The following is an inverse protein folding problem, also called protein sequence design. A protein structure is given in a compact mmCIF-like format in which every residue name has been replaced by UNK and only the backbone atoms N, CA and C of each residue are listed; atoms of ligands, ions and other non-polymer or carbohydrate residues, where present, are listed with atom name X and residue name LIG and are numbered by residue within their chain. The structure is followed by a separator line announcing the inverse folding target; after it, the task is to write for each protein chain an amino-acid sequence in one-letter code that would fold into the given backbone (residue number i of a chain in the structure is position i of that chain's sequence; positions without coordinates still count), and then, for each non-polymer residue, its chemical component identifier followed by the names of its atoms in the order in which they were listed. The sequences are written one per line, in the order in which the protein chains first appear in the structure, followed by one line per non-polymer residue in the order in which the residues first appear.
data_IF_581594370683
#
_entry.id   IF_581594370683
#
_cell.length_a   1.000
_cell.length_b   1.000
_cell.length_c   1.000
_cell.angle_alpha   90.00
_cell.angle_beta   90.00
_cell.angle_gamma   90.00
#
_symmetry.space_group_name_H-M   'P 1'
#
loop_
_entity.id
_entity.type
_entity.pdbx_description
1 polymer ?
#
# COMPACT_ATOMS: atom_id res chain seq x y z
N UNK A 1 6.94 -1.71 -21.45
CA UNK A 1 6.50 -1.57 -19.62
C UNK A 1 5.00 -2.23 -20.01
N UNK A 2 4.17 -2.38 -21.08
CA UNK A 2 2.82 -2.99 -21.15
C UNK A 2 3.10 -4.36 -21.08
N UNK A 3 4.36 -5.15 -21.88
CA UNK A 3 4.27 -6.63 -21.32
C UNK A 3 4.65 -7.15 -20.39
N UNK A 4 5.46 -6.48 -19.52
CA UNK A 4 6.15 -6.45 -18.05
C UNK A 4 4.81 -6.04 -17.24
N UNK A 5 4.17 -5.68 -17.30
CA UNK A 5 3.12 -5.05 -16.68
C UNK A 5 1.95 -6.55 -16.72
N UNK A 6 1.55 -6.88 -17.78
CA UNK A 6 0.46 -7.77 -18.89
C UNK A 6 1.25 -9.53 -17.91
N UNK A 7 2.40 -9.87 -17.93
CA UNK A 7 3.13 -10.78 -17.32
C UNK A 7 3.07 -10.54 -16.12
N UNK A 8 3.30 -9.85 -15.19
CA UNK A 8 3.40 -9.27 -13.84
C UNK A 8 1.72 -9.89 -12.99
N UNK A 9 0.90 -9.19 -13.39
CA UNK A 9 -0.85 -8.91 -13.38
C UNK A 9 -0.65 -10.54 -13.71
N UNK A 10 -0.60 -11.40 -15.18
CA UNK A 10 -0.72 -12.52 -15.47
C UNK A 10 -0.42 -13.71 -14.19
N UNK A 11 0.70 -13.60 -13.61
CA UNK A 11 1.57 -14.06 -12.78
C UNK A 11 -0.02 -13.93 -11.45
N UNK A 12 -0.02 -12.91 -10.58
CA UNK A 12 -0.90 -12.70 -9.72
C UNK A 12 -1.95 -13.40 -10.18
N UNK A 13 -2.64 -13.42 -11.07
CA UNK A 13 -3.88 -13.94 -11.31
C UNK A 13 -3.99 -15.68 -11.77
N UNK A 14 -2.72 -15.93 -12.18
CA UNK A 14 -2.78 -17.29 -12.33
C UNK A 14 -2.24 -18.50 -10.93
N UNK A 15 -1.80 -17.50 -10.33
CA UNK A 15 -1.16 -18.39 -8.67
C UNK A 15 -2.98 -18.27 -7.79
N UNK A 16 -2.78 -19.15 -6.95
CA UNK A 16 -4.48 -18.77 -5.93
C UNK A 16 -3.71 -17.66 -5.12
N UNK A 17 -2.30 -16.80 -4.86
CA UNK A 17 -2.19 -16.40 -3.88
C UNK A 17 -3.07 -14.89 -4.42
N UNK A 18 -2.86 -14.26 -5.70
CA UNK A 18 -4.07 -13.36 -5.47
C UNK A 18 -4.82 -13.02 -5.37
N UNK A 19 -5.83 -14.15 -5.42
CA UNK A 19 -7.38 -14.37 -4.95
C UNK A 19 -7.29 -14.31 -3.38
N UNK A 20 -6.60 -14.54 -3.08
CA UNK A 20 -6.89 -15.33 -1.51
C UNK A 20 -6.45 -13.66 -0.77
N UNK A 21 -5.34 -13.13 -1.32
CA UNK A 21 -5.12 -11.72 -0.91
C UNK A 21 -6.77 -10.89 -1.27
N UNK A 22 -6.95 -10.80 -2.08
CA UNK A 22 -8.09 -10.19 -2.11
C UNK A 22 -9.81 -10.61 -1.21
N UNK A 23 -9.48 -12.14 -1.22
CA UNK A 23 -10.60 -12.71 -0.04
C UNK A 23 -10.87 -12.01 1.27
N UNK A 24 -9.28 -11.95 1.47
CA UNK A 24 -8.66 -11.55 2.86
C UNK A 24 -8.79 -10.08 3.03
N UNK A 25 -8.51 -9.63 2.14
CA UNK A 25 -9.21 -7.70 2.30
C UNK A 25 -10.43 -7.63 2.34
N UNK A 26 -11.23 -8.31 1.37
CA UNK A 26 -12.96 -8.15 1.29
C UNK A 26 -13.02 -8.48 2.92
N UNK A 27 -12.47 -9.86 3.34
CA UNK A 27 -13.29 -10.52 4.54
C UNK A 27 -13.26 -9.36 5.85
N UNK A 28 -11.60 -8.88 5.62
CA UNK A 28 -11.67 -7.68 6.81
C UNK A 28 -12.27 -6.40 6.67
N UNK A 29 -12.60 -5.56 5.71
CA UNK A 29 -13.43 -4.82 5.21
C UNK A 29 -15.28 -5.26 5.39
N UNK A 30 -15.34 -6.33 5.06
CA UNK A 30 -16.89 -6.38 5.42
C UNK A 30 -17.00 -7.08 6.66
N UNK A 31 -15.93 -7.29 7.84
CA UNK A 31 -16.68 -7.54 9.52
C UNK A 31 -16.66 -5.47 10.05
N UNK A 32 -15.61 -5.18 9.42
CA UNK A 32 -15.29 -3.56 10.24
C UNK A 32 -16.67 -2.81 9.70
N UNK A 33 -17.28 -3.01 8.47
CA UNK A 33 -18.34 -2.45 8.04
C UNK A 33 -19.79 -2.51 8.66
N UNK A 34 -19.47 -3.98 8.77
CA UNK A 34 -20.79 -4.55 9.42
C UNK A 34 -20.77 -4.05 11.09
N UNK A 35 -19.96 -4.37 11.77
CA UNK A 35 -19.41 -3.85 13.09
C UNK A 35 -19.76 -2.37 13.27
N UNK A 36 -19.42 -1.31 12.26
CA UNK A 36 -18.95 -0.06 12.61
C UNK A 36 -20.22 0.84 11.92
N UNK A 37 -20.68 0.16 10.63
CA UNK A 37 -21.69 0.72 10.35
C UNK A 37 -23.68 0.22 10.65
N UNK A 38 -23.10 -1.16 9.72
CA UNK A 38 -24.28 -1.66 10.09
C UNK A 38 -25.46 -2.24 11.59
N UNK A 39 -24.48 -2.09 12.38
CA UNK A 39 -24.73 -2.73 13.99
C UNK A 39 -25.36 -1.37 14.67
N UNK A 40 -24.38 -0.39 14.37
CA UNK A 40 -25.02 0.65 15.20
C UNK A 40 -25.66 2.12 14.31
N UNK A 41 -26.82 1.32 13.11
CA UNK A 41 -26.98 2.46 11.98
C UNK A 41 -26.32 3.25 11.73
N UNK A 42 -25.61 3.43 11.40
CA UNK A 42 -24.60 4.43 11.22
C UNK A 42 -24.03 4.33 9.74
N UNK A 43 -24.19 5.82 8.77
CA UNK A 43 -23.39 6.09 7.83
C UNK A 43 -22.26 6.83 7.56
N UNK A 44 -21.48 6.76 8.73
CA UNK A 44 -20.09 7.29 8.84
C UNK A 44 -18.40 6.34 9.13
N UNK A 45 -18.38 5.97 8.12
CA UNK A 45 -17.21 4.97 7.31
C UNK A 45 -15.85 5.06 8.12
N UNK A 46 -15.49 6.83 8.58
CA UNK A 46 -14.13 6.97 9.35
C UNK A 46 -13.68 5.67 9.95
N UNK A 47 -14.47 5.07 10.94
CA UNK A 47 -14.06 4.20 11.89
C UNK A 47 -13.71 3.01 11.15
N UNK A 48 -14.47 2.68 10.04
CA UNK A 48 -14.31 1.46 9.07
C UNK A 48 -12.40 1.32 8.41
N UNK A 49 -12.82 2.66 8.02
CA UNK A 49 -11.39 3.51 7.04
C UNK A 49 -9.72 3.53 8.49
N UNK A 50 -10.35 3.87 9.43
CA UNK A 50 -8.95 3.91 10.61
C UNK A 50 -8.66 2.72 10.56
N UNK A 51 -9.88 1.39 10.91
CA UNK A 51 -8.92 0.05 11.15
C UNK A 51 -8.30 -0.98 10.38
N UNK A 52 -9.19 -0.31 8.94
CA UNK A 52 -8.33 -0.47 7.80
C UNK A 52 -6.58 -0.41 7.64
N UNK A 53 -6.54 0.57 8.25
CA UNK A 53 -4.91 0.64 7.95
C UNK A 53 -4.10 -0.14 8.51
N UNK A 54 -4.70 -0.67 9.31
CA UNK A 54 -3.72 -2.09 10.10
C UNK A 54 -3.61 -3.17 8.56
N UNK A 55 -4.94 -3.65 8.59
CA UNK A 55 -5.01 -4.35 7.49
C UNK A 55 -4.13 -4.24 6.18
N UNK A 56 -4.24 -2.95 5.69
CA UNK A 56 -3.13 -2.34 4.30
C UNK A 56 -2.07 -2.54 4.60
N UNK A 57 -1.44 -2.79 6.10
CA UNK A 57 -0.13 -2.61 6.70
C UNK A 57 0.50 -4.10 6.43
N UNK A 58 -0.76 -5.06 6.44
CA UNK A 58 0.00 -6.53 6.48
C UNK A 58 -0.38 -7.07 4.97
N UNK A 59 -1.51 -6.30 3.92
CA UNK A 59 -1.68 -6.99 2.67
C UNK A 59 -0.47 -6.63 2.22
N UNK A 60 -0.17 -5.40 2.09
CA UNK A 60 0.99 -4.77 1.18
C UNK A 60 2.25 -5.68 1.44
N UNK A 61 2.82 -5.47 2.24
CA UNK A 61 3.96 -6.79 2.46
C UNK A 61 3.78 -8.25 1.52
N UNK A 62 2.62 -8.97 2.15
CA UNK A 62 2.19 -9.73 1.15
C UNK A 62 2.16 -9.74 -0.48
N UNK A 63 1.66 -8.78 -0.46
CA UNK A 63 1.32 -8.32 -2.26
C UNK A 63 2.88 -8.64 -3.14
N UNK A 64 3.79 -7.36 -2.05
CA UNK A 64 4.99 -6.89 -2.85
C UNK A 64 6.36 -8.13 -3.06
N UNK A 65 6.44 -8.71 -1.88
CA UNK A 65 6.99 -9.66 -1.10
C UNK A 65 7.82 -10.62 -2.47
N UNK A 66 6.98 -11.01 -3.55
CA UNK A 66 7.53 -11.69 -4.81
C UNK A 66 7.93 -11.00 -5.69
N UNK A 67 7.83 -10.01 -5.49
CA UNK A 67 8.10 -8.96 -7.23
C UNK A 67 9.39 -8.96 -8.00
N UNK A 68 10.47 -9.04 -6.51
CA UNK A 68 11.77 -9.17 -7.07
C UNK A 68 12.37 -10.23 -6.37
N UNK A 69 11.98 -10.45 -5.06
CA UNK A 69 12.77 -11.56 -4.75
C UNK A 69 12.15 -13.29 -5.14
N UNK A 70 11.59 -13.06 -5.95
CA UNK A 70 10.95 -14.54 -6.65
C UNK A 70 12.61 -14.76 -8.09
N UNK A 71 12.13 -13.35 -8.77
CA UNK A 71 13.25 -12.80 -9.70
C UNK A 71 14.40 -13.60 -9.50
N UNK A 72 15.32 -12.95 -8.17
CA UNK A 72 16.26 -13.32 -7.62
C UNK A 72 16.19 -14.75 -7.22
N UNK A 73 15.52 -15.37 -6.50
CA UNK A 73 15.64 -16.94 -6.24
C UNK A 73 15.50 -17.80 -7.10
N UNK A 74 15.06 -17.48 -8.13
CA UNK A 74 15.09 -17.98 -9.53
C UNK A 74 16.25 -18.09 -10.38
N UNK A 75 16.63 -17.20 -10.47
CA UNK A 75 18.07 -16.83 -10.72
C UNK A 75 17.72 -16.05 -12.37
N UNK A 76 16.02 -15.58 -12.50
CA UNK A 76 15.71 -15.35 -13.81
C UNK A 76 16.12 -13.50 -13.67
N UNK A 77 16.14 -12.93 -12.74
CA UNK A 77 17.09 -11.66 -12.63
C UNK A 77 18.25 -11.72 -14.04
N UNK A 78 19.25 -12.32 -13.90
CA UNK A 78 19.89 -12.37 -14.86
C UNK A 78 19.41 -12.45 -16.51
N UNK A 79 18.22 -13.25 -17.06
CA UNK A 79 17.49 -13.08 -18.11
C UNK A 79 17.11 -11.71 -18.52
N UNK A 80 16.33 -11.29 -17.44
CA UNK A 80 15.33 -10.14 -17.00
C UNK A 80 16.93 -9.07 -17.95
N UNK A 81 17.63 -8.60 -17.40
CA UNK A 81 18.34 -7.52 -17.63
C UNK A 81 19.48 -7.99 -18.58
N UNK A 82 19.69 -9.41 -19.41
CA UNK A 82 19.96 -9.53 -21.18
C UNK A 82 18.49 -9.28 -21.79
N UNK A 83 17.59 -8.88 -21.68
CA UNK A 83 16.70 -8.42 -22.26
C UNK A 83 16.72 -6.71 -22.86
N UNK A 84 16.85 -6.03 -23.64
CA UNK A 84 16.51 -4.57 -24.05
C UNK A 84 15.84 -3.91 -23.44
N UNK A 85 15.53 -3.88 -22.27
CA UNK A 85 14.57 -3.33 -21.41
C UNK A 85 15.12 -2.08 -20.00
N UNK A 86 15.30 -0.99 -20.24
CA UNK A 86 16.20 -0.46 -18.94
C UNK A 86 15.18 -0.70 -17.51
N UNK A 87 16.16 -0.46 -16.83
CA UNK A 87 15.72 -1.06 -15.60
C UNK A 87 15.03 -0.43 -14.63
N UNK A 88 14.18 0.90 -15.45
CA UNK A 88 13.45 1.44 -14.89
C UNK A 88 12.18 1.07 -15.13
N UNK A 89 12.15 0.60 -16.40
CA UNK A 89 10.65 0.08 -17.15
C UNK A 89 10.54 -1.27 -16.28
N UNK A 90 11.56 -2.16 -15.46
CA UNK A 90 11.19 -2.96 -14.99
C UNK A 90 10.76 -2.71 -13.66
N UNK A 91 11.05 -2.08 -12.87
CA UNK A 91 10.61 -1.07 -11.72
C UNK A 91 9.05 -0.71 -11.67
N UNK A 92 8.97 0.01 -13.00
CA UNK A 92 7.69 0.39 -12.97
C UNK A 92 6.60 -0.24 -13.64
N UNK A 93 7.04 -0.94 -13.83
CA UNK A 93 5.86 -2.20 -14.50
C UNK A 93 5.85 -3.04 -12.93
N UNK A 94 6.57 -3.68 -12.33
CA UNK A 94 6.61 -3.99 -11.01
C UNK A 94 5.12 -3.25 -10.32
N UNK A 95 5.76 -1.93 -9.78
CA UNK A 95 5.19 -1.28 -9.44
C UNK A 95 3.43 -1.27 -8.99
N UNK A 96 3.43 -1.10 -10.81
CA UNK A 96 2.00 -0.45 -11.36
C UNK A 96 1.58 -1.96 -11.28
N UNK A 97 1.76 -2.86 -11.73
CA UNK A 97 1.11 -4.69 -11.32
C UNK A 97 0.74 -4.87 -9.96
N UNK A 98 1.88 -4.19 -8.55
CA UNK A 98 1.27 -4.40 -7.60
C UNK A 98 0.00 -3.37 -6.85
N UNK A 99 0.41 -1.86 -7.75
CA UNK A 99 -0.57 -0.90 -7.61
C UNK A 99 -2.35 -1.48 -7.95
N UNK A 100 -2.29 -2.03 -9.45
CA UNK A 100 -3.44 -2.52 -9.73
C UNK A 100 -4.34 -3.61 -8.78
N UNK A 101 -3.46 -4.31 -8.43
CA UNK A 101 -3.79 -5.20 -7.73
C UNK A 101 -4.23 -4.94 -6.07
N UNK A 102 -3.96 -3.67 -5.88
CA UNK A 102 -4.02 -3.01 -4.83
C UNK A 102 -5.24 -2.32 -4.62
N UNK A 103 -5.44 -1.57 -6.09
CA UNK A 103 -6.38 -1.04 -6.55
C UNK A 103 -7.95 -2.01 -6.05
N UNK A 104 -7.60 -2.95 -6.81
CA UNK A 104 -9.24 -3.87 -7.14
C UNK A 104 -9.48 -4.65 -5.52
N UNK A 105 -8.39 -4.65 -4.36
CA UNK A 105 -8.72 -4.00 -3.35
C UNK A 105 -9.60 -3.08 -2.72
N UNK A 106 -9.30 -1.88 -3.29
CA UNK A 106 -9.91 -0.95 -2.80
C UNK A 106 -11.47 -0.28 -3.47
N UNK A 107 -11.91 -1.70 -4.06
CA UNK A 107 -13.19 -1.41 -4.64
C UNK A 107 -14.27 -1.37 -4.01
N UNK A 108 -13.91 -2.80 -3.08
CA UNK A 108 -15.09 -2.95 -2.47
C UNK A 108 -15.67 -2.03 -1.16
N UNK A 109 -15.11 -0.72 -1.20
CA UNK A 109 -15.34 0.50 -0.19
C UNK A 109 -16.30 1.41 -1.34
N UNK A 110 -16.30 1.19 -2.19
CA UNK A 110 -17.19 1.96 -3.53
C UNK A 110 -18.28 1.10 -3.54
N UNK A 111 -18.76 -0.79 -3.22
CA UNK A 111 -20.00 -1.17 -3.13
C UNK A 111 -20.58 -0.91 -1.70
N UNK A 112 -19.79 -0.81 -0.18
CA UNK A 112 -20.06 -0.43 0.92
C UNK A 112 -20.99 1.04 1.01
N UNK A 113 -20.21 1.55 0.28
CA UNK A 113 -20.85 2.83 -0.36
C UNK A 113 -21.92 3.05 -0.89
N UNK A 114 -22.39 2.61 -1.98
CA UNK A 114 -23.76 2.01 -2.87
C UNK A 114 -24.60 1.22 -1.38
N UNK A 115 -24.28 0.44 -0.55
CA UNK A 115 -25.01 -0.24 0.34
C UNK A 115 -25.43 0.74 1.62
N UNK A 116 -24.72 1.75 1.68
CA UNK A 116 -25.14 2.72 2.73
C UNK A 116 -26.08 3.91 2.17
N UNK A 117 -25.44 3.97 1.19
CA UNK A 117 -26.71 4.63 0.14
C UNK A 117 -28.21 4.21 -0.13
N UNK A 118 -28.02 3.29 -0.09
CA UNK A 118 -29.33 2.53 0.08
C UNK A 118 -30.38 2.79 1.38
N UNK A 119 -29.58 2.32 2.60
CA UNK A 119 -29.83 2.29 3.69
C UNK A 119 -30.06 3.86 4.38
N UNK A 120 -29.38 4.46 4.22
CA UNK A 120 -28.80 6.02 4.51
C UNK A 120 -28.20 6.92 3.87
N UNK A 121 -27.98 7.84 3.88
CA UNK A 121 -27.28 8.91 2.88
C UNK A 121 -26.11 8.96 2.95
N UNK A 122 -25.20 8.54 1.89
CA UNK A 122 -23.65 8.01 2.18
C UNK A 122 -23.05 9.52 1.64
N UNK A 123 -22.38 9.76 2.53
CA UNK A 123 -21.77 11.18 2.43
C UNK A 123 -20.18 10.48 1.38
N UNK A 124 -20.52 10.76 0.03
CA UNK A 124 -19.51 10.41 -1.01
C UNK A 124 -18.14 11.05 -0.81
N UNK A 125 -18.33 12.52 -0.42
CA UNK A 125 -17.06 13.17 -0.87
C UNK A 125 -16.47 12.26 0.54
N UNK A 126 -16.51 12.20 1.39
CA UNK A 126 -15.53 11.51 2.90
C UNK A 126 -15.19 10.27 1.93
N UNK A 127 -15.74 8.98 1.30
CA UNK A 127 -15.30 8.11 0.89
C UNK A 127 -14.89 7.71 0.10
N UNK A 128 -15.01 8.85 -1.10
CA UNK A 128 -13.60 9.11 -2.18
C UNK A 128 -12.78 9.43 -1.56
N UNK A 129 -12.80 10.53 -0.80
CA UNK A 129 -11.51 11.15 -0.14
C UNK A 129 -10.56 10.09 0.46
N UNK A 130 -11.73 8.63 1.39
CA UNK A 130 -10.75 8.30 2.02
C UNK A 130 -10.19 7.10 1.12
N UNK A 131 -10.69 6.25 -0.29
CA UNK A 131 -10.35 5.86 -0.69
C UNK A 131 -8.98 6.28 -1.76
N UNK A 132 -9.24 7.31 -2.07
CA UNK A 132 -7.76 8.02 -2.34
C UNK A 132 -6.63 8.05 -1.35
N UNK A 133 -6.78 8.59 0.01
CA UNK A 133 -5.92 8.46 1.05
C UNK A 133 -5.30 6.98 1.33
N UNK A 134 -6.16 6.10 0.95
CA UNK A 134 -5.83 4.36 0.95
C UNK A 134 -4.74 4.47 -0.33
N UNK A 135 -5.08 4.48 -1.14
CA UNK A 135 -4.66 4.62 -2.20
C UNK A 135 -3.06 5.08 -2.39
N UNK A 136 -3.02 6.13 -2.11
CA UNK A 136 -1.65 7.25 -1.79
C UNK A 136 -0.90 6.34 -0.66
N UNK A 137 -1.45 6.71 0.21
CA UNK A 137 -0.80 5.84 1.69
C UNK A 137 0.16 4.12 0.92
N UNK A 138 -0.83 3.52 0.56
CA UNK A 138 -0.80 2.39 -0.04
C UNK A 138 0.14 2.24 -1.11
N UNK A 139 0.40 3.16 -1.85
CA UNK A 139 1.64 3.58 -3.01
C UNK A 139 2.91 3.65 -2.55
N UNK A 140 3.05 4.47 -1.33
CA UNK A 140 4.18 4.69 -0.55
C UNK A 140 4.62 3.53 0.37
N UNK A 141 3.76 2.63 0.84
CA UNK A 141 4.22 1.38 1.25
C UNK A 141 4.64 0.44 0.25
N UNK A 142 3.98 0.34 -0.86
CA UNK A 142 4.08 -0.66 -1.93
C UNK A 142 5.51 -0.13 -2.18
N UNK A 143 5.90 0.84 -2.61
CA UNK A 143 7.18 0.98 -2.92
C UNK A 143 8.41 0.60 -2.15
N UNK A 144 8.09 1.32 -1.11
CA UNK A 144 8.89 0.40 0.15
C UNK A 144 8.95 -0.55 0.33
N UNK A 145 7.92 -1.35 -0.44
CA UNK A 145 7.48 -3.20 -0.25
C UNK A 145 8.91 -3.60 -1.53
N UNK A 146 8.54 -2.68 -2.84
CA UNK A 146 9.78 -3.19 -3.54
C UNK A 146 10.83 -2.55 -3.45
N UNK A 147 11.36 -1.80 -2.89
CA UNK A 147 13.21 -1.62 -2.45
C UNK A 147 13.35 -2.55 -1.41
N UNK A 148 12.37 -2.94 -0.82
CA UNK A 148 13.38 -3.83 0.40
C UNK A 148 13.14 -5.28 0.10
N UNK A 149 12.32 -5.73 -1.09
CA UNK A 149 12.26 -6.70 -1.59
C UNK A 149 13.43 -6.75 -2.95
N UNK A 150 13.86 -6.04 -3.45
CA UNK A 150 15.34 -5.13 -4.30
C UNK A 150 16.69 -5.91 -3.56
N UNK A 151 16.60 -5.86 -2.18
CA UNK A 151 17.35 -6.24 -1.41
C UNK A 151 17.71 -7.20 -0.86
N UNK A 152 16.72 -8.19 -1.54
CA UNK A 152 16.55 -9.42 -0.30
C UNK A 152 16.28 -10.70 -1.81
N UNK A 153 16.88 -11.87 -1.30
CA UNK A 153 16.82 -13.00 -2.12
C UNK A 153 15.60 -13.86 -1.49
N UNK A 154 14.73 -13.80 -0.06
CA UNK A 154 14.14 -14.38 0.46
C UNK A 154 12.93 -13.58 0.82
N UNK A 155 11.40 -14.32 -0.20
CA UNK A 155 10.51 -13.72 0.03
C UNK A 155 9.91 -13.57 1.37
N UNK A 156 10.53 -14.32 2.22
CA UNK A 156 10.04 -13.77 3.77
C UNK A 156 10.78 -12.89 4.64
N UNK A 157 12.16 -12.60 4.14
CA UNK A 157 12.92 -11.62 4.82
C UNK A 157 12.24 -10.20 4.34
N UNK A 158 11.52 -10.30 2.69
CA UNK A 158 10.99 -9.06 2.53
C UNK A 158 9.92 -8.86 2.86
N UNK A 159 9.39 -10.11 3.49
CA UNK A 159 7.81 -9.78 4.35
C UNK A 159 8.04 -9.27 5.47
N UNK A 160 8.86 -9.68 6.56
CA UNK A 160 9.34 -9.54 7.97
C UNK A 160 9.61 -7.87 7.51
N UNK A 161 10.80 -7.33 6.57
CA UNK A 161 11.11 -5.94 6.67
C UNK A 161 10.25 -5.33 6.07
N UNK A 162 9.63 -5.34 5.03
CA UNK A 162 8.32 -4.66 4.58
C UNK A 162 7.70 -4.24 5.71
N UNK A 163 6.94 -5.09 6.72
CA UNK A 163 5.99 -5.29 7.67
C UNK A 163 6.66 -4.60 9.00
N UNK A 164 7.86 -5.26 9.11
CA UNK A 164 8.35 -4.18 10.16
C UNK A 164 8.89 -2.45 9.86
N UNK A 165 8.61 -1.66 8.75
CA UNK A 165 8.90 -0.84 8.02
C UNK A 165 7.83 -0.14 8.44
N UNK A 166 6.67 -1.12 7.85
CA UNK A 166 5.49 0.02 8.48
C UNK A 166 4.86 -0.24 9.84
N UNK A 167 5.16 -1.83 10.34
CA UNK A 167 5.10 -0.82 12.07
C UNK A 167 5.86 0.20 12.57
N UNK A 168 7.12 0.03 12.57
CA UNK A 168 7.71 1.20 12.76
C UNK A 168 7.20 2.94 12.54
N UNK A 169 6.90 2.89 11.05
CA UNK A 169 5.76 3.90 11.12
C UNK A 169 4.67 4.27 12.05
N UNK A 170 3.99 2.97 11.86
CA UNK A 170 2.82 2.69 13.15
C UNK A 170 3.29 3.34 14.77
N UNK A 171 4.56 2.80 14.79
CA UNK A 171 4.71 3.21 16.52
C UNK A 171 5.17 4.78 16.49
N UNK A 172 6.14 4.98 15.43
CA UNK A 172 6.34 6.49 15.59
C UNK A 172 5.19 7.77 15.34
N UNK A 173 3.99 7.23 14.44
CA UNK A 173 2.81 7.68 14.52
C UNK A 173 2.35 7.77 16.47
N UNK A 174 2.20 6.37 16.65
CA UNK A 174 1.42 6.44 18.24
C UNK A 174 2.46 7.37 19.35
N UNK A 175 3.93 7.37 19.03
CA UNK A 175 4.82 8.02 19.96
C UNK A 175 4.31 10.01 19.60
N UNK A 176 4.24 10.63 18.44
CA UNK A 176 4.05 11.50 17.73
C UNK A 176 2.59 11.88 18.33
N UNK A 177 1.99 11.42 18.89
CA UNK A 177 0.59 11.71 19.27
C UNK A 177 0.73 11.90 20.85
N UNK A 178 1.25 11.21 21.28
CA UNK A 178 2.00 11.05 22.85
C UNK A 178 2.92 12.11 23.65
N UNK A 179 3.27 13.06 22.41
CA UNK A 179 5.06 13.51 22.54
C UNK A 179 4.46 15.16 22.96
N UNK A 180 4.21 15.19 24.26
CA UNK A 180 4.05 17.01 25.21
C UNK A 180 5.34 17.71 24.79
N UNK A 181 6.36 17.49 24.11
CA UNK A 181 7.25 18.27 23.71
C UNK A 181 7.06 18.66 22.82
N UNK A 182 6.92 19.82 21.90
CA UNK A 182 6.52 20.62 20.17
C UNK A 182 7.87 19.91 19.50
N UNK A 183 8.78 20.09 20.11
CA UNK A 183 9.79 19.95 18.81
C UNK A 183 10.31 18.47 19.04
N UNK A 184 9.90 17.35 19.67
CA UNK A 184 10.16 16.26 19.77
C UNK A 184 8.76 15.61 19.04
N UNK A 185 7.56 16.25 18.93
CA UNK A 185 6.00 16.28 17.87
C UNK A 185 6.77 16.48 16.73
N UNK A 186 7.20 18.18 16.82
CA UNK A 186 7.57 18.26 14.74
C UNK A 186 8.31 16.99 14.37
N UNK A 187 9.68 16.99 15.03
CA UNK A 187 10.66 16.03 14.65
C UNK A 187 9.77 14.55 13.99
N UNK A 188 9.41 13.74 15.03
CA UNK A 188 8.13 12.66 14.85
C UNK A 188 7.23 12.95 13.72
N UNK A 189 6.53 14.14 14.10
CA UNK A 189 5.53 14.47 12.72
C UNK A 189 6.04 14.56 10.93
N UNK A 190 7.44 14.05 11.08
CA UNK A 190 7.98 13.89 9.72
C UNK A 190 7.19 12.59 9.14
N UNK A 191 7.64 11.57 9.99
CA UNK A 191 7.32 10.20 9.91
C UNK A 191 5.62 9.45 10.32
N UNK A 192 4.67 11.14 10.72
CA UNK A 192 3.18 10.38 10.86
C UNK A 192 2.55 10.49 9.43
N UNK A 193 2.02 8.82 9.10
CA UNK A 193 1.22 8.21 8.37
C UNK A 193 0.14 8.21 8.49
N UNK A 194 -0.51 8.06 9.86
CA UNK A 194 -1.66 7.89 10.54
C UNK A 194 -2.03 9.10 10.65
N UNK A 195 -1.96 10.00 10.84
CA UNK A 195 -2.96 11.00 11.52
C UNK A 195 -2.32 11.68 10.11
N UNK A 196 -1.86 11.97 9.13
CA UNK A 196 -2.05 12.33 7.61
C UNK A 196 -3.33 11.78 6.96
N UNK A 197 -3.08 10.45 6.98
CA UNK A 197 -4.37 9.66 6.43
C UNK A 197 -5.67 9.73 7.28
N UNK A 198 -5.63 9.52 8.78
CA UNK A 198 -6.61 10.64 9.67
C UNK A 198 -7.58 11.89 8.90
N UNK A 199 -6.35 13.08 7.59
CA UNK A 199 -7.26 13.95 7.42
C UNK A 199 -8.37 13.59 6.19
N UNK A 200 -8.14 12.57 5.52
CA UNK A 200 -8.79 11.84 4.52
C UNK A 200 -9.90 11.04 4.95
N UNK A 201 -9.99 10.83 6.41
CA UNK A 201 -10.99 9.44 7.06
C UNK A 201 -12.60 10.99 7.52
N UNK A 202 -11.53 12.31 7.25
CA UNK A 202 -12.81 13.20 7.56
C UNK A 202 -13.28 13.80 6.22
N UNK A 203 -13.02 13.51 5.42
CA UNK A 203 -13.28 14.14 4.17
C UNK A 203 -12.20 15.31 3.48
N UNK A 204 -11.04 15.74 4.61
CA UNK A 204 -10.74 16.92 4.58
C UNK A 204 -9.74 16.59 3.20
N UNK A 205 -9.55 17.16 2.28
CA UNK A 205 -8.46 17.03 0.74
C UNK A 205 -7.04 17.98 1.35
N UNK A 206 -5.93 17.45 1.89
CA UNK A 206 -4.99 18.40 2.25
C UNK A 206 -3.83 17.84 0.87
N UNK A 207 -4.09 19.02 0.19
CA UNK A 207 -2.97 19.06 -0.65
C UNK A 207 -1.39 18.62 0.00
N UNK A 208 -1.17 18.78 1.29
CA UNK A 208 0.29 18.82 1.63
C UNK A 208 0.38 17.44 1.92
N UNK A 209 -0.71 16.13 2.12
CA UNK A 209 -0.76 14.79 2.60
C UNK A 209 -0.58 14.14 1.55
N UNK A 210 -1.25 14.68 0.06
CA UNK A 210 -0.79 13.65 -0.92
C UNK A 210 0.62 14.55 -1.73
N UNK A 211 1.09 15.00 -1.54
CA UNK A 211 2.47 15.78 -2.17
C UNK A 211 3.66 14.76 -0.69
N UNK A 212 3.48 14.27 0.20
CA UNK A 212 4.05 13.81 0.99
C UNK A 212 3.98 12.13 0.72
N UNK A 213 2.53 11.56 0.55
CA UNK A 213 2.86 10.69 0.03
C UNK A 213 3.18 9.71 -1.52
N UNK A 214 3.61 11.05 -2.49
CA UNK A 214 3.85 10.92 -3.65
C UNK A 214 5.09 11.10 -3.27
N UNK A 215 5.70 11.93 -2.34
CA UNK A 215 7.13 12.44 -2.29
C UNK A 215 8.47 10.84 -2.18
N UNK A 216 7.79 10.24 -0.50
CA UNK A 216 8.03 9.13 -0.45
C UNK A 216 8.01 8.42 -1.32
N UNK A 217 6.73 7.90 -2.08
CA UNK A 217 6.99 6.78 -3.37
C UNK A 217 7.79 7.29 -4.36
N UNK A 218 7.92 8.64 -4.93
CA UNK A 218 8.97 9.06 -5.75
C UNK A 218 10.81 8.55 -5.43
N UNK A 219 10.84 8.84 -3.82
CA UNK A 219 11.84 8.69 -3.06
C UNK A 219 12.52 6.77 -3.21
N UNK A 220 11.13 6.15 -2.37
CA UNK A 220 12.18 4.50 -2.76
C UNK A 220 11.79 3.84 -4.25
N UNK A 221 10.85 4.16 -4.97
CA UNK A 221 11.67 4.02 -6.50
C UNK A 221 12.65 4.47 -7.02
N UNK A 222 12.98 5.38 -6.57
CA UNK A 222 14.30 5.92 -6.76
C UNK A 222 15.59 5.30 -6.54
N UNK A 223 15.88 4.80 -5.29
CA UNK A 223 15.87 3.62 -4.39
C UNK A 223 16.26 2.80 -4.80
N UNK A 224 14.77 2.09 -5.19
CA UNK A 224 14.80 0.88 -6.33
C UNK A 224 15.37 0.63 -7.42
N UNK A 225 15.51 1.61 -8.28
CA UNK A 225 15.95 1.45 -9.33
C UNK A 225 17.81 1.56 -9.32
N UNK A 226 18.38 2.51 -8.42
CA UNK A 226 19.62 2.25 -7.85
C UNK A 226 20.12 0.90 -7.00
N UNK A 227 19.38 0.73 -6.48
CA UNK A 227 20.04 -0.74 -5.51
C UNK A 227 19.80 -1.87 -6.96
N UNK A 228 18.87 -1.79 -7.49
CA UNK A 228 18.76 -2.99 -8.60
C UNK A 228 19.58 -3.23 -9.94
N UNK A 229 20.34 -1.46 -10.59
CA UNK A 229 20.99 -1.31 -10.86
C UNK A 229 22.87 -1.61 -10.03
N UNK A 230 22.97 -1.90 -9.22
CA UNK A 230 24.30 -1.70 -8.74
C UNK A 230 24.10 -3.06 -8.13
N UNK A 231 23.35 -4.29 -7.94
CA UNK A 231 23.53 -5.62 -7.82
C UNK A 231 23.62 -6.27 -9.30
N UNK A 232 23.17 -5.39 -10.37
CA UNK A 232 23.84 -6.12 -12.02
C UNK A 232 25.20 -5.94 -12.50
N UNK A 233 26.22 -5.22 -11.34
CA UNK A 233 27.28 -5.26 -11.91
C UNK A 233 28.97 -6.21 -10.76
N UNK A 234 27.47 -6.70 -9.84
CA UNK A 234 28.81 -7.44 -9.08
C UNK A 234 28.70 -9.42 -9.39
#
# INVERSE_FOLDING_TARGET
MAAVLKRELGSYFRSPIGYTIIAIFYFFANIFFNMYCLSYNSGNMSSVFQNMFLIVLFIIPIITMKTFSEDKKLGTDKLLLTSPVSTGRIVFGKYLSAMIIYVICLLIFVVHGLIIEYFSTAQWSVILCTVLGLALMGSAIISIGLFISSLTESQVIACVGTLGVGFFLYIMDVLANLANNAIVSYVVGVFTFIQRFSNFTLGIFNPADVLYFLSVTCLFLWFTMKSFGKNSRS
#
